data_IF_303671252024
#
_entry.id   IF_303671252024
#
_cell.length_a   1.000
_cell.length_b   1.000
_cell.length_c   1.000
_cell.angle_alpha   90.00
_cell.angle_beta   90.00
_cell.angle_gamma   90.00
#
_symmetry.space_group_name_H-M   'P 1'
#
loop_
_entity.id
_entity.type
_entity.pdbx_description
1 polymer ?
#
# COMPACT_ATOMS: atom_id res chain seq x y z
N UNK A 1 -23.00 -17.52 10.24
CA UNK A 1 -21.55 -17.67 9.73
C UNK A 1 -21.07 -16.08 9.53
N UNK A 2 -20.73 -15.86 10.74
CA UNK A 2 -19.89 -14.54 11.18
C UNK A 2 -19.06 -14.24 10.17
N UNK A 3 -19.16 -13.62 8.71
CA UNK A 3 -18.09 -12.86 8.35
C UNK A 3 -17.51 -11.65 9.07
N UNK A 4 -16.71 -11.66 9.92
CA UNK A 4 -16.20 -11.06 10.98
C UNK A 4 -15.74 -9.54 9.91
N UNK A 5 -16.10 -8.69 9.61
CA UNK A 5 -15.60 -7.57 8.66
C UNK A 5 -13.98 -6.93 9.46
N UNK A 6 -13.38 -7.65 10.20
CA UNK A 6 -12.18 -7.17 10.68
C UNK A 6 -10.94 -6.14 9.95
N UNK A 7 -11.12 -5.07 10.34
CA UNK A 7 -10.77 -4.47 9.39
C UNK A 7 -8.65 -4.82 9.17
N UNK A 8 -8.75 -5.57 8.61
CA UNK A 8 -7.24 -6.02 8.28
C UNK A 8 -6.60 -4.53 7.87
N UNK A 9 -5.50 -5.32 9.32
CA UNK A 9 -4.68 -4.09 9.63
C UNK A 9 -4.09 -3.30 8.54
N UNK A 10 -4.06 -2.17 8.53
CA UNK A 10 -3.25 -1.40 6.89
C UNK A 10 -1.68 -0.78 7.83
N UNK A 11 -0.92 -0.18 6.99
CA UNK A 11 0.62 0.22 6.90
C UNK A 11 0.38 0.95 5.77
N UNK A 12 0.34 2.60 5.49
CA UNK A 12 0.82 2.95 5.53
C UNK A 12 2.45 3.43 5.82
N UNK A 13 3.11 3.54 4.32
CA UNK A 13 4.19 3.86 3.75
C UNK A 13 4.54 4.71 2.97
N UNK A 14 5.53 5.11 2.69
CA UNK A 14 6.66 5.99 1.81
C UNK A 14 7.19 5.33 0.22
N UNK A 15 6.60 5.86 -0.38
CA UNK A 15 7.32 5.42 -1.97
C UNK A 15 8.36 5.01 -2.20
N UNK A 16 9.21 5.16 -1.20
CA UNK A 16 10.91 4.72 -0.98
C UNK A 16 10.78 3.28 -0.57
N UNK A 17 9.92 2.41 0.25
CA UNK A 17 9.16 1.18 0.84
C UNK A 17 8.46 0.98 -0.54
N UNK A 18 8.36 1.47 -1.81
CA UNK A 18 8.05 0.44 -2.62
C UNK A 18 8.79 -0.75 -3.20
N UNK A 19 9.23 -1.85 -2.16
CA UNK A 19 10.04 -2.81 -2.81
C UNK A 19 9.30 -4.52 -2.93
N UNK A 20 9.34 -5.15 -3.20
CA UNK A 20 9.02 -6.85 -3.06
C UNK A 20 9.17 -7.50 -2.03
N UNK A 21 10.04 -7.27 -1.36
CA UNK A 21 10.59 -7.85 0.27
C UNK A 21 9.96 -6.66 1.13
N UNK A 22 9.49 -5.69 1.26
CA UNK A 22 8.40 -4.77 2.39
C UNK A 22 6.90 -5.46 2.05
N UNK A 23 6.17 -5.33 0.97
CA UNK A 23 5.28 -5.61 0.69
C UNK A 23 5.05 -7.51 1.10
N UNK A 24 6.47 -8.04 0.72
CA UNK A 24 6.14 -9.52 0.94
C UNK A 24 6.05 -9.96 2.73
N UNK A 25 6.98 -8.98 3.10
CA UNK A 25 6.72 -9.21 4.63
C UNK A 25 5.54 -8.44 5.87
N UNK A 26 4.85 -7.15 5.05
CA UNK A 26 3.73 -7.16 5.09
C UNK A 26 2.50 -7.81 4.86
N UNK A 27 2.01 -8.30 3.71
CA UNK A 27 1.18 -9.87 4.01
C UNK A 27 1.91 -10.72 4.33
N UNK A 28 2.80 -11.14 5.17
CA UNK A 28 3.29 -12.24 5.77
C UNK A 28 2.88 -11.87 7.50
N UNK A 29 2.54 -10.61 7.42
CA UNK A 29 1.84 -10.62 8.85
C UNK A 29 0.50 -10.05 8.74
N UNK A 30 -0.21 -10.53 7.68
CA UNK A 30 -1.82 -10.54 7.68
C UNK A 30 -1.49 -8.50 7.66
N UNK A 31 -1.19 -7.94 6.96
CA UNK A 31 -1.05 -6.14 7.23
C UNK A 31 -0.99 -6.05 5.62
N UNK A 32 -2.05 -4.78 5.27
CA UNK A 32 -2.18 -4.33 3.89
C UNK A 32 -1.39 -3.48 3.63
N UNK A 33 -0.20 -3.40 2.80
CA UNK A 33 0.38 -1.95 2.31
C UNK A 33 -0.58 -1.23 1.39
N UNK A 34 -0.55 0.41 2.05
CA UNK A 34 -1.12 1.06 1.23
C UNK A 34 0.10 2.51 1.27
N UNK A 35 1.32 1.96 0.14
CA UNK A 35 2.44 2.28 -0.15
C UNK A 35 1.78 3.13 -1.58
N UNK A 36 2.21 4.56 -1.65
CA UNK A 36 2.15 5.11 -2.70
C UNK A 36 3.06 4.46 -3.78
N UNK A 37 2.74 4.23 -5.19
CA UNK A 37 3.80 4.13 -6.54
C UNK A 37 4.33 4.81 -6.70
N UNK A 38 5.94 4.51 -7.00
CA UNK A 38 6.81 5.91 -8.02
C UNK A 38 6.16 6.47 -9.09
N UNK A 39 6.87 7.63 -9.82
CA UNK A 39 6.26 8.26 -10.68
C UNK A 39 6.10 7.41 -12.21
N UNK A 40 7.17 6.67 -12.03
CA UNK A 40 7.85 5.85 -13.35
C UNK A 40 7.56 4.65 -12.67
N UNK A 41 6.76 4.23 -11.51
CA UNK A 41 6.64 2.77 -11.54
C UNK A 41 6.77 2.02 -12.78
N UNK A 42 6.93 0.64 -12.89
CA UNK A 42 6.83 -0.67 -13.66
C UNK A 42 5.83 -1.48 -13.16
N UNK A 43 4.99 -2.34 -13.53
CA UNK A 43 4.27 -3.17 -12.64
C UNK A 43 5.41 -4.51 -12.37
N UNK A 44 5.46 -5.37 -11.69
CA UNK A 44 6.39 -6.14 -11.44
C UNK A 44 6.00 -7.71 -12.13
N UNK A 45 6.36 -8.40 -12.29
CA UNK A 45 6.22 -9.91 -13.21
C UNK A 45 6.49 -10.93 -11.90
N UNK A 46 7.36 -10.83 -11.06
CA UNK A 46 6.62 -11.16 -9.56
C UNK A 46 5.39 -11.74 -9.04
N UNK A 47 5.32 -12.93 -8.71
CA UNK A 47 4.16 -13.13 -8.58
C UNK A 47 3.36 -13.67 -6.87
N UNK A 48 4.45 -12.73 -6.14
CA UNK A 48 4.02 -12.76 -4.79
C UNK A 48 2.42 -11.93 -4.59
N UNK A 49 1.58 -11.71 -3.42
CA UNK A 49 0.88 -11.43 -3.83
C UNK A 49 0.50 -9.74 -3.35
N UNK A 50 1.42 -9.44 -3.24
CA UNK A 50 2.07 -7.89 -3.14
C UNK A 50 2.42 -6.73 -4.65
N UNK A 51 3.00 -7.97 -5.66
CA UNK A 51 2.19 -7.90 -7.10
C UNK A 51 1.17 -7.09 -7.43
N UNK A 52 0.17 -8.06 -7.58
CA UNK A 52 -0.55 -7.49 -7.79
C UNK A 52 -1.92 -6.46 -7.07
N UNK A 53 -1.45 -6.52 -5.52
CA UNK A 53 -1.90 -4.72 -5.25
C UNK A 53 -1.32 -4.04 -5.76
N UNK A 54 -0.02 -3.60 -5.58
CA UNK A 54 1.02 -2.84 -6.28
C UNK A 54 0.39 -2.42 -7.88
N UNK A 55 0.42 -3.34 -8.47
CA UNK A 55 0.19 -2.90 -10.08
C UNK A 55 -0.75 -2.73 -10.35
N UNK A 56 -2.09 -3.26 -9.32
CA UNK A 56 -3.42 -2.60 -9.23
C UNK A 56 -3.23 -1.08 -9.01
N UNK A 57 -2.22 -0.45 -7.87
CA UNK A 57 -2.36 0.36 -7.56
C UNK A 57 -1.32 1.54 -9.08
N UNK A 58 -1.01 1.02 -9.27
CA UNK A 58 -0.13 1.79 -10.35
C UNK A 58 -0.33 1.74 -11.54
N UNK A 59 -1.66 1.46 -11.75
CA UNK A 59 -2.67 1.01 -13.51
C UNK A 59 -4.08 2.35 -12.97
N UNK A 60 -3.65 2.10 -11.23
CA UNK A 60 -5.15 3.14 -10.55
C UNK A 60 -4.56 4.56 -10.75
N UNK A 61 -3.06 4.67 -10.24
CA UNK A 61 -2.26 5.91 -10.40
C UNK A 61 -2.03 6.77 -11.85
N UNK A 62 -1.87 5.57 -13.16
CA UNK A 62 -1.59 6.32 -14.50
C UNK A 62 -3.57 6.53 -15.02
N UNK A 63 -4.21 5.82 -14.39
CA UNK A 63 -5.53 6.06 -14.95
C UNK A 63 -5.99 7.78 -14.60
N UNK A 64 -6.09 7.87 -13.07
CA UNK A 64 -6.57 8.46 -12.08
C UNK A 64 -5.57 9.96 -11.71
N UNK A 65 -3.90 9.66 -11.71
CA UNK A 65 -3.84 10.24 -10.97
C UNK A 65 -3.12 9.91 -9.82
N UNK A 66 -1.83 10.20 -9.54
CA UNK A 66 -0.87 9.60 -8.47
C UNK A 66 -2.14 10.56 -6.90
N UNK A 67 -2.42 11.76 -7.35
CA UNK A 67 -3.06 12.78 -6.53
C UNK A 67 -4.67 12.39 -5.81
N UNK A 68 -5.25 12.00 -6.44
CA UNK A 68 -6.38 11.07 -6.29
C UNK A 68 -5.91 9.80 -5.44
N UNK A 69 -5.16 9.12 -6.57
CA UNK A 69 -4.89 7.47 -5.67
C UNK A 69 -4.96 7.79 -4.37
N UNK A 70 -3.46 8.90 -3.63
CA UNK A 70 -3.69 9.16 -2.76
C UNK A 70 -5.04 9.69 -1.47
N UNK A 71 -5.78 10.12 -2.04
CA UNK A 71 -6.51 10.64 -1.59
C UNK A 71 -7.52 9.32 -0.98
N UNK A 72 -7.99 8.42 -1.95
CA UNK A 72 -8.82 7.35 -1.56
C UNK A 72 -8.31 6.04 -0.85
N UNK A 73 -6.80 5.88 -1.26
CA UNK A 73 -6.37 4.95 -0.43
C UNK A 73 -5.88 4.77 0.38
N UNK A 74 -6.59 5.89 1.56
CA UNK A 74 -6.08 5.77 2.62
C UNK A 74 -4.84 6.69 3.21
N UNK A 75 -4.14 6.72 2.34
CA UNK A 75 -2.90 7.10 2.73
C UNK A 75 -3.09 8.71 2.97
N UNK A 76 -3.60 9.10 2.92
CA UNK A 76 -4.22 10.95 3.18
C UNK A 76 -4.54 10.99 4.60
N UNK A 77 -4.72 9.60 5.19
CA UNK A 77 -5.32 9.37 6.94
C UNK A 77 -4.14 9.64 7.66
N UNK A 78 -2.77 9.88 7.28
CA UNK A 78 -1.95 10.67 7.67
C UNK A 78 -1.02 11.68 7.26
N UNK A 79 -1.61 12.64 6.75
CA UNK A 79 -0.97 14.00 6.93
C UNK A 79 -0.40 14.59 8.45
N UNK A 80 -0.97 13.98 9.29
CA UNK A 80 -0.75 14.24 10.53
C UNK A 80 -0.76 13.31 11.76
N UNK A 81 0.64 12.41 11.71
CA UNK A 81 0.68 11.66 13.08
C UNK A 81 2.39 11.39 12.69
N UNK A 82 2.99 12.28 12.95
CA UNK A 82 4.22 12.25 13.97
C UNK A 82 4.66 11.25 14.08
N UNK A 83 5.84 10.01 13.73
CA UNK A 83 6.41 8.93 14.86
C UNK A 83 6.08 8.87 16.25
N UNK A 84 4.95 7.59 15.94
CA UNK A 84 4.87 6.67 17.51
C UNK A 84 5.83 5.59 16.61
N UNK A 85 6.76 5.75 17.59
CA UNK A 85 8.39 4.47 17.83
C UNK A 85 7.42 4.63 18.97
N UNK A 86 6.88 3.01 19.34
CA UNK A 86 6.02 2.42 20.63
C UNK A 86 7.84 2.17 21.30
N UNK A 87 7.85 2.46 22.52
CA UNK A 87 8.52 2.53 23.73
C UNK A 87 8.45 0.90 24.49
#
# INVERSE_FOLDING_TARGET
>A
MQLADEPAATATLDGADDAQGRYAALFGRGIMPEIPPRKNAKPWQSKITGSKVRNVAIAACKRLGRRIWKHWSGYHRRSLAEFQATG
#
